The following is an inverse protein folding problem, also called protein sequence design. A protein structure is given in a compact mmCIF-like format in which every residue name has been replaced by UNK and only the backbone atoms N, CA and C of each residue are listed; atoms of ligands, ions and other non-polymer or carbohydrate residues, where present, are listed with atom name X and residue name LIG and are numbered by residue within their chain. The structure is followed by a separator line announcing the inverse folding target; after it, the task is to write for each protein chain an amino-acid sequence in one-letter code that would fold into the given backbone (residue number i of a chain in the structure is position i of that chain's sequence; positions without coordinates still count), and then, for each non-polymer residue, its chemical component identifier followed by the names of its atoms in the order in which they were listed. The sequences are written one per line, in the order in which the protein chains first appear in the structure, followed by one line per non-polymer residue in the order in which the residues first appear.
data_IF_760873364604
#
_entry.id   IF_760873364604
#
_cell.length_a   1.000
_cell.length_b   1.000
_cell.length_c   1.000
_cell.angle_alpha   90.00
_cell.angle_beta   90.00
_cell.angle_gamma   90.00
#
_symmetry.space_group_name_H-M   'P 1'
#
loop_
_entity.id
_entity.type
_entity.pdbx_description
1 polymer ?
#
# COMPACT_ATOMS: atom_id res chain seq x y z
N UNK A 1 -11.25 -53.32 -1.80
CA UNK A 1 -12.23 -52.49 -2.19
C UNK A 1 -11.09 -51.81 -3.86
N UNK A 2 -12.21 -52.15 -4.67
CA UNK A 2 -11.80 -51.45 -5.84
C UNK A 2 -12.69 -50.23 -6.25
N UNK A 3 -11.71 -49.03 -5.65
CA UNK A 3 -13.01 -47.42 -6.14
C UNK A 3 -13.69 -47.70 -7.63
N UNK A 4 -14.32 -47.87 -7.65
CA UNK A 4 -15.33 -47.69 -9.30
C UNK A 4 -15.56 -46.38 -9.65
N UNK A 5 -15.41 -45.49 -10.46
CA UNK A 5 -15.82 -44.20 -10.56
C UNK A 5 -16.56 -43.86 -11.95
N UNK A 6 -17.56 -43.65 -12.32
CA UNK A 6 -18.19 -43.23 -13.62
C UNK A 6 -17.77 -43.12 -14.37
N UNK A 7 -17.88 -43.84 -15.60
CA UNK A 7 -17.48 -43.69 -16.58
C UNK A 7 -17.02 -42.64 -17.72
N UNK A 8 -18.43 -41.77 -17.23
CA UNK A 8 -18.23 -40.98 -18.43
C UNK A 8 -18.57 -39.54 -16.65
N UNK A 9 -17.90 -38.32 -16.90
CA UNK A 9 -17.69 -37.30 -16.26
C UNK A 9 -18.12 -35.60 -17.26
N UNK A 10 -19.72 -35.49 -16.64
CA UNK A 10 -20.44 -34.22 -17.55
C UNK A 10 -20.43 -32.88 -16.18
N UNK A 11 -19.99 -32.19 -16.84
CA UNK A 11 -20.06 -30.83 -16.13
C UNK A 11 -19.95 -29.89 -16.70
N UNK A 12 -20.63 -28.72 -16.30
CA UNK A 12 -21.00 -27.26 -16.74
C UNK A 12 -20.49 -26.73 -16.33
N UNK A 13 -19.54 -26.59 -15.35
CA UNK A 13 -18.15 -25.66 -14.80
C UNK A 13 -17.27 -25.35 -15.61
N UNK A 14 -16.39 -24.20 -15.74
CA UNK A 14 -14.95 -24.06 -16.10
C UNK A 14 -14.22 -24.26 -14.91
N UNK A 15 -13.30 -24.60 -14.40
CA UNK A 15 -12.93 -24.82 -12.93
C UNK A 15 -10.98 -24.72 -13.59
N UNK A 16 -10.56 -23.76 -13.64
CA UNK A 16 -9.34 -23.35 -13.71
C UNK A 16 -8.31 -23.69 -12.63
N UNK A 17 -8.65 -24.31 -11.69
CA UNK A 17 -7.89 -25.17 -10.70
C UNK A 17 -7.88 -26.78 -11.02
N UNK A 18 -8.93 -26.27 -11.69
CA UNK A 18 -9.37 -28.19 -12.12
C UNK A 18 -10.91 -28.28 -11.00
N UNK A 19 -11.23 -29.75 -10.82
CA UNK A 19 -12.23 -30.19 -10.18
C UNK A 19 -12.27 -30.89 -8.79
N UNK A 20 -12.73 -31.01 -7.79
CA UNK A 20 -12.81 -32.05 -6.48
C UNK A 20 -12.95 -33.31 -6.80
N UNK A 21 -12.55 -33.92 -5.99
CA UNK A 21 -12.67 -35.80 -5.66
C UNK A 21 -12.95 -35.69 -4.89
N UNK A 22 -14.08 -36.69 -4.94
CA UNK A 22 -14.63 -38.01 -3.36
C UNK A 22 -13.26 -38.43 -3.05
N UNK A 23 -13.94 -39.27 -1.85
CA UNK A 23 -12.83 -40.32 -1.43
C UNK A 23 -12.72 -41.49 -2.03
N UNK A 24 -12.90 -41.58 -3.25
CA UNK A 24 -12.92 -43.26 -3.82
C UNK A 24 -11.82 -42.30 -5.37
N UNK A 25 -11.39 -40.88 -5.19
CA UNK A 25 -10.50 -40.48 -6.54
C UNK A 25 -11.75 -39.74 -8.00
N UNK A 26 -12.87 -39.64 -7.26
CA UNK A 26 -13.71 -40.27 -8.58
C UNK A 26 -13.74 -38.30 -9.01
N UNK A 27 -14.41 -37.70 -10.02
CA UNK A 27 -14.08 -36.03 -10.20
C UNK A 27 -15.43 -35.96 -10.02
N UNK A 28 -15.76 -34.68 -9.18
CA UNK A 28 -17.35 -33.87 -8.42
C UNK A 28 -17.50 -33.00 -9.50
N UNK A 29 -18.51 -32.53 -9.92
CA UNK A 29 -18.94 -31.34 -10.19
C UNK A 29 -18.65 -30.17 -9.78
N UNK A 30 -17.85 -29.82 -9.02
CA UNK A 30 -17.06 -28.93 -8.09
C UNK A 30 -15.95 -28.14 -8.17
N UNK A 31 -15.74 -26.90 -7.76
CA UNK A 31 -13.90 -26.75 -8.52
C UNK A 31 -13.48 -26.64 -7.10
N UNK A 32 -11.83 -27.02 -7.89
CA UNK A 32 -11.28 -27.25 -6.60
C UNK A 32 -10.55 -25.39 -6.03
N UNK A 33 -10.29 -25.44 -4.88
CA UNK A 33 -10.20 -23.69 -4.54
C UNK A 33 -8.95 -23.92 -3.72
N UNK A 34 -8.06 -22.31 -3.50
CA UNK A 34 -6.89 -22.72 -3.11
C UNK A 34 -7.17 -22.92 -1.67
N UNK A 35 -5.69 -23.65 -1.48
CA UNK A 35 -5.60 -23.94 0.21
C UNK A 35 -5.71 -22.90 0.85
N UNK A 36 -6.74 -23.14 2.42
CA UNK A 36 -6.77 -21.88 3.62
C UNK A 36 -5.38 -21.26 3.84
N UNK A 37 -5.28 -20.13 4.24
CA UNK A 37 -4.19 -19.72 5.13
C UNK A 37 -4.33 -19.22 6.08
N UNK A 38 -5.05 -19.96 7.03
CA UNK A 38 -5.26 -19.64 8.32
C UNK A 38 -4.09 -20.66 9.35
N UNK A 39 -2.88 -20.87 9.07
CA UNK A 39 -1.77 -21.29 9.52
C UNK A 39 -1.06 -20.38 9.41
N UNK A 40 -1.07 -19.27 8.56
CA UNK A 40 -0.14 -17.80 8.02
C UNK A 40 0.14 -17.21 8.92
N UNK A 41 1.15 -16.92 9.58
CA UNK A 41 0.91 -15.76 10.88
C UNK A 41 1.56 -14.60 10.32
N UNK A 42 2.15 -14.59 9.27
CA UNK A 42 2.53 -13.24 8.26
C UNK A 42 2.15 -12.30 8.02
N UNK A 43 2.33 -11.45 8.31
CA UNK A 43 1.75 -9.73 8.06
C UNK A 43 2.22 -9.05 6.43
N UNK A 44 1.83 -9.55 5.36
CA UNK A 44 2.82 -8.51 3.99
C UNK A 44 1.50 -7.94 3.99
N UNK A 45 1.86 -6.33 4.21
CA UNK A 45 1.52 -5.17 3.49
C UNK A 45 1.22 -5.42 2.02
N UNK A 46 2.14 -5.99 1.34
CA UNK A 46 1.82 -5.72 -0.49
C UNK A 46 1.63 -6.78 -0.39
N UNK A 47 1.07 -7.98 0.18
CA UNK A 47 -0.01 -9.63 -0.50
C UNK A 47 1.04 -9.93 -0.39
N UNK A 48 0.84 -11.21 -0.54
CA UNK A 48 1.51 -12.62 -0.91
C UNK A 48 1.79 -12.90 -2.13
N UNK A 49 3.31 -13.71 -1.97
CA UNK A 49 3.09 -14.54 -3.38
C UNK A 49 1.95 -15.38 -3.94
N UNK A 50 1.99 -15.39 -5.12
CA UNK A 50 1.15 -16.70 -5.64
C UNK A 50 1.98 -17.67 -6.78
N UNK A 51 1.27 -18.56 -6.17
CA UNK A 51 1.69 -20.05 -6.97
C UNK A 51 1.50 -19.69 -8.31
N UNK A 52 1.94 -20.85 -9.44
CA UNK A 52 0.93 -20.91 -10.94
C UNK A 52 -0.06 -21.06 -10.82
N UNK A 53 -0.76 -20.87 -10.15
CA UNK A 53 -2.85 -21.38 -10.33
C UNK A 53 -3.14 -20.12 -9.83
N UNK A 54 -2.18 -18.73 -9.26
CA UNK A 54 -3.11 -17.95 -8.69
C UNK A 54 -3.48 -17.46 -6.71
N UNK A 55 -3.17 -19.42 -6.45
CA UNK A 55 -3.20 -19.10 -4.97
C UNK A 55 -2.16 -18.67 -3.96
N UNK A 56 -2.54 -17.96 -2.94
CA UNK A 56 -1.46 -17.72 -1.88
C UNK A 56 -0.59 -18.43 -1.77
N UNK A 57 0.72 -18.26 -1.37
CA UNK A 57 1.65 -18.98 -0.35
C UNK A 57 2.09 -18.29 0.84
N UNK A 58 2.24 -18.98 1.72
CA UNK A 58 2.65 -18.09 3.14
C UNK A 58 3.94 -17.49 2.87
N UNK A 59 4.61 -16.76 1.94
CA UNK A 59 5.13 -15.92 1.24
C UNK A 59 4.91 -14.48 0.98
N UNK A 60 5.75 -13.23 1.68
CA UNK A 60 5.57 -12.01 1.27
C UNK A 60 5.95 -11.64 -0.36
N UNK A 61 5.34 -11.18 -1.18
CA UNK A 61 5.62 -10.28 -2.89
C UNK A 61 6.37 -9.15 -2.30
N UNK A 62 7.42 -9.54 -2.71
CA UNK A 62 8.15 -7.98 -2.83
C UNK A 62 7.39 -7.20 -3.96
N UNK A 63 6.59 -7.46 -4.65
CA UNK A 63 6.13 -6.83 -5.97
C UNK A 63 4.88 -6.52 -5.32
N UNK A 64 4.53 -4.82 -5.31
CA UNK A 64 3.47 -3.93 -4.88
C UNK A 64 2.39 -4.91 -5.44
N UNK A 65 0.79 -4.76 -4.98
CA UNK A 65 0.07 -5.26 -5.33
C UNK A 65 -0.60 -3.99 -7.05
N UNK A 66 -1.32 -4.77 -7.83
CA UNK A 66 -1.97 -3.83 -8.55
C UNK A 66 -2.80 -2.85 -7.76
N UNK A 67 -2.61 -1.84 -7.60
CA UNK A 67 -2.73 -0.36 -7.09
C UNK A 67 -3.84 0.30 -8.05
N UNK A 68 -5.06 0.56 -7.73
CA UNK A 68 -6.44 1.18 -8.11
C UNK A 68 -6.81 2.11 -6.87
N UNK A 69 -6.73 3.35 -7.10
CA UNK A 69 -7.51 4.57 -5.55
C UNK A 69 -7.83 5.87 -6.24
N UNK A 70 -8.74 5.86 -6.39
CA UNK A 70 -9.74 7.30 -6.54
C UNK A 70 -9.27 8.41 -5.87
N UNK A 71 -8.69 8.22 -4.83
CA UNK A 71 -8.16 9.37 -4.10
C UNK A 71 -7.27 10.53 -5.08
N UNK A 72 -7.30 11.94 -4.93
CA UNK A 72 -6.61 12.87 -5.70
C UNK A 72 -5.74 13.23 -4.58
N UNK A 73 -4.38 13.30 -4.88
CA UNK A 73 -3.41 13.82 -4.04
C UNK A 73 -3.02 15.11 -4.30
N UNK A 74 -2.46 15.94 -3.79
CA UNK A 74 -1.96 17.08 -4.06
C UNK A 74 -0.26 16.36 -4.89
N UNK A 75 -0.27 17.21 -5.91
CA UNK A 75 1.52 16.52 -6.96
C UNK A 75 2.24 16.41 -6.27
N UNK A 76 2.41 17.82 -5.79
CA UNK A 76 3.89 17.62 -4.52
C UNK A 76 4.25 16.57 -3.71
N UNK A 77 2.95 15.47 -3.01
CA UNK A 77 2.78 15.33 -2.07
C UNK A 77 2.34 13.47 -2.40
N UNK A 78 1.53 13.39 -3.35
CA UNK A 78 1.29 11.99 -3.75
C UNK A 78 0.82 11.11 -2.68
N UNK A 79 1.12 9.69 -2.89
CA UNK A 79 0.60 9.05 -1.93
C UNK A 79 1.65 7.98 -0.85
N UNK A 80 1.05 7.73 0.29
CA UNK A 80 2.00 7.39 1.09
C UNK A 80 2.07 5.72 0.51
N UNK A 81 3.66 5.23 1.30
CA UNK A 81 4.06 4.18 0.97
C UNK A 81 3.64 3.29 2.59
N UNK A 82 3.66 2.17 2.30
CA UNK A 82 3.95 0.73 3.36
C UNK A 82 5.35 1.26 3.68
N UNK A 83 6.23 0.21 4.28
CA UNK A 83 7.11 -0.65 4.81
C UNK A 83 8.48 -1.33 3.48
N UNK A 84 7.42 -1.45 2.89
CA UNK A 84 8.00 -2.45 1.15
C UNK A 84 8.02 -1.44 0.26
N UNK A 85 7.84 -0.21 0.63
CA UNK A 85 7.82 1.13 -0.93
C UNK A 85 6.71 0.64 -1.70
N UNK A 86 5.15 0.23 -0.96
CA UNK A 86 4.10 -0.07 -1.65
C UNK A 86 3.35 0.84 -2.06
N UNK A 87 2.41 1.92 -2.94
CA UNK A 87 1.53 2.75 -2.65
C UNK A 87 0.18 2.67 -1.94
N UNK A 88 -0.15 3.41 -0.94
CA UNK A 88 -1.01 2.75 -0.24
C UNK A 88 -2.24 4.13 -0.22
N UNK A 89 -3.17 3.58 -0.34
CA UNK A 89 -4.45 4.41 -0.90
C UNK A 89 -4.91 5.77 0.15
N UNK A 90 -3.88 6.72 0.37
CA UNK A 90 -3.39 7.55 1.71
C UNK A 90 -3.06 8.37 1.05
N UNK A 91 -3.03 10.01 1.30
CA UNK A 91 -2.00 10.90 0.84
C UNK A 91 -0.91 11.18 1.87
N UNK A 92 0.28 11.37 1.20
CA UNK A 92 1.35 11.00 2.25
C UNK A 92 1.08 12.02 2.81
N UNK A 93 1.06 12.30 4.11
CA UNK A 93 1.44 13.41 4.80
C UNK A 93 3.16 13.42 4.77
N UNK A 94 2.86 14.93 4.26
CA UNK A 94 4.76 15.55 4.14
C UNK A 94 5.41 14.93 5.61
N UNK A 95 6.40 13.75 5.45
CA UNK A 95 7.73 13.39 6.29
C UNK A 95 8.34 14.83 5.99
N UNK A 96 8.28 15.87 6.03
CA UNK A 96 8.73 17.14 5.84
C UNK A 96 9.27 17.54 7.08
N UNK A 97 10.69 16.84 7.55
CA UNK A 97 11.77 17.91 7.98
C UNK A 97 10.99 19.54 7.70
N UNK A 98 10.62 20.17 8.25
CA UNK A 98 10.14 21.38 7.02
C UNK A 98 11.65 22.03 6.51
N UNK A 99 11.67 21.25 4.98
CA UNK A 99 13.31 21.97 4.79
C UNK A 99 12.61 22.28 2.74
N UNK A 100 11.44 22.44 3.09
CA UNK A 100 11.46 23.52 1.90
C UNK A 100 11.32 24.82 2.48
N UNK A 101 12.50 25.44 2.93
CA UNK A 101 12.71 26.49 2.20
C UNK A 101 11.99 26.89 0.82
N UNK A 102 10.90 27.89 1.05
CA UNK A 102 10.35 28.49 -0.36
C UNK A 102 11.76 29.45 0.21
N UNK A 103 12.00 29.35 -1.45
CA UNK A 103 13.51 30.03 -1.52
C UNK A 103 13.51 31.75 -1.79
N UNK A 104 12.72 32.51 -2.02
CA UNK A 104 12.43 33.52 -1.71
C UNK A 104 10.84 33.86 -1.32
N UNK A 105 10.42 34.77 -0.09
CA UNK A 105 9.62 34.97 0.57
C UNK A 105 9.36 36.82 0.00
N UNK A 106 8.40 37.61 -0.28
CA UNK A 106 8.28 39.06 -0.19
C UNK A 106 7.30 39.52 0.83
N UNK A 107 6.85 39.00 1.46
CA UNK A 107 5.97 39.25 2.45
C UNK A 107 5.31 38.09 3.49
N UNK A 108 4.64 38.30 4.73
CA UNK A 108 4.37 37.53 5.88
C UNK A 108 2.96 36.41 5.25
N UNK A 109 2.17 37.02 4.70
CA UNK A 109 1.17 36.47 3.59
C UNK A 109 1.66 35.58 3.00
N UNK A 110 3.15 35.30 2.16
CA UNK A 110 3.40 34.57 1.17
C UNK A 110 3.94 32.91 2.08
N UNK A 111 3.96 33.04 3.73
CA UNK A 111 4.63 32.07 4.46
C UNK A 111 3.52 31.27 4.99
N UNK A 112 3.84 29.90 5.13
CA UNK A 112 2.77 28.60 5.90
C UNK A 112 2.29 29.71 7.46
N UNK A 113 1.39 29.31 7.90
CA UNK A 113 0.91 29.43 9.20
C UNK A 113 2.00 29.07 10.53
N UNK A 114 2.50 30.35 10.98
CA UNK A 114 3.49 29.70 12.24
C UNK A 114 4.57 30.36 11.23
N UNK A 115 4.75 30.69 10.33
CA UNK A 115 6.15 31.12 9.70
C UNK A 115 6.32 32.89 9.79
N UNK A 116 7.05 33.42 9.11
CA UNK A 116 7.31 34.64 8.56
C UNK A 116 8.78 34.85 7.65
N UNK A 117 8.42 35.90 7.25
CA UNK A 117 9.26 36.12 6.13
C UNK A 117 10.43 36.93 6.64
N UNK A 118 11.71 36.21 6.21
CA UNK A 118 13.12 36.96 7.08
C UNK A 118 14.34 36.77 6.04
N UNK A 119 15.40 37.77 6.49
CA UNK A 119 16.76 37.39 5.34
C UNK A 119 17.23 36.45 6.37
N UNK A 120 18.57 35.77 5.49
CA UNK A 120 19.19 35.19 6.02
C UNK A 120 20.60 35.44 6.08
N UNK A 121 21.81 35.29 6.85
CA UNK A 121 23.30 35.99 7.29
C UNK A 121 23.55 36.66 5.56
N UNK A 122 22.85 36.40 4.85
CA UNK A 122 23.65 36.74 2.99
C UNK A 122 22.72 38.02 2.60
N UNK A 123 21.45 38.33 3.50
CA UNK A 123 20.26 39.11 3.38
C UNK A 123 19.40 38.94 2.01
N UNK A 124 19.52 36.95 1.71
CA UNK A 124 18.52 35.98 1.35
C UNK A 124 16.73 35.94 1.72
N UNK A 125 15.88 36.41 1.23
CA UNK A 125 14.64 36.35 2.03
C UNK A 125 14.27 34.80 2.11
N UNK A 126 13.38 34.55 3.14
CA UNK A 126 12.70 32.66 2.96
C UNK A 126 12.22 33.10 4.36
N UNK A 127 10.81 32.02 4.86
CA UNK A 127 10.01 31.85 5.83
C UNK A 127 11.08 31.27 6.49
N UNK A 128 11.10 31.61 7.68
CA UNK A 128 11.44 31.29 9.11
C UNK A 128 10.56 30.99 9.92
N UNK A 129 10.94 29.93 10.86
CA UNK A 129 9.61 29.70 12.04
C UNK A 129 9.79 31.16 12.92
N UNK A 130 8.83 31.44 13.08
CA UNK A 130 8.70 32.73 14.26
C UNK A 130 9.26 32.08 15.30
N UNK A 131 10.32 32.09 15.88
CA UNK A 131 10.89 32.06 17.57
C UNK A 131 10.24 33.14 18.12
N UNK A 132 9.07 32.96 18.93
CA UNK A 132 8.78 33.86 19.62
C UNK A 132 9.70 34.28 20.87
N UNK A 133 10.60 35.38 20.59
CA UNK A 133 11.33 35.12 21.55
C UNK A 133 10.63 35.93 23.02
N UNK A 134 10.14 34.88 23.95
CA UNK A 134 9.45 35.42 24.79
C UNK A 134 11.29 35.92 25.91
N UNK A 135 11.60 36.63 25.55
CA UNK A 135 12.01 38.14 26.16
C UNK A 135 11.80 38.64 27.63
N UNK A 136 11.53 37.67 28.47
CA UNK A 136 11.45 38.35 29.88
C UNK A 136 10.76 39.12 30.74
N UNK A 137 9.60 38.86 31.84
CA UNK A 137 9.59 39.20 32.82
C UNK A 137 10.03 38.63 34.50
N UNK A 138 11.54 38.92 35.00
CA UNK A 138 11.91 38.93 36.34
C UNK A 138 12.03 40.15 36.53
#
# INVERSE_FOLDING_TARGET
SISVCPSSFTCKLNCHLGYRTDSNGCLLCECQSCPPMEQCNKNCPSGYLKDLFGCNICECSDQCPPFSCGLLCPADVGFAKSADDCPLCQCATAKSKPTEYTTSCQSDVHCPPGFRCLNDARNVPMCQAGIIYMIQSL
#
